data_IF_669516734081
#
_entry.id   IF_669516734081
#
_cell.length_a   1.000
_cell.length_b   1.000
_cell.length_c   1.000
_cell.angle_alpha   90.00
_cell.angle_beta   90.00
_cell.angle_gamma   90.00
#
_symmetry.space_group_name_H-M   'P 1'
#
loop_
_entity.id
_entity.type
_entity.pdbx_description
1 polymer ?
#
# COMPACT_ATOMS: atom_id res chain seq x y z
N UNK A 1 5.39 23.99 -11.04
CA UNK A 1 5.34 23.05 -10.59
C UNK A 1 6.22 22.00 -9.81
N UNK A 2 6.71 21.96 -11.05
CA UNK A 2 8.27 21.02 -10.53
C UNK A 2 8.98 21.55 -9.19
N UNK A 3 8.93 22.97 -8.79
CA UNK A 3 9.77 23.53 -7.74
C UNK A 3 8.98 23.05 -6.04
N UNK A 4 7.79 22.69 -6.39
CA UNK A 4 7.20 22.60 -5.10
C UNK A 4 7.52 20.92 -4.70
N UNK A 5 7.33 20.28 -5.34
CA UNK A 5 7.73 18.47 -4.58
C UNK A 5 9.76 18.92 -4.90
N UNK A 6 10.21 19.76 -5.19
CA UNK A 6 11.77 19.20 -5.06
C UNK A 6 11.69 20.03 -3.58
N UNK A 7 11.09 20.95 -2.64
CA UNK A 7 11.28 21.64 -1.65
C UNK A 7 11.08 20.58 -0.55
N UNK A 8 9.72 19.02 -0.93
CA UNK A 8 9.64 18.68 0.09
C UNK A 8 10.68 17.37 0.29
N UNK A 9 11.36 16.96 -0.54
CA UNK A 9 12.38 16.38 -0.65
C UNK A 9 13.51 16.50 0.54
N UNK A 10 13.41 18.33 0.65
CA UNK A 10 14.62 18.46 1.40
C UNK A 10 13.97 17.97 3.18
N UNK A 11 13.06 17.93 3.42
CA UNK A 11 12.41 17.55 5.15
C UNK A 11 12.27 16.21 4.95
N UNK A 12 12.64 15.59 4.38
CA UNK A 12 12.41 13.99 4.33
C UNK A 12 14.45 13.67 4.40
N UNK A 13 15.26 14.37 3.66
CA UNK A 13 16.22 14.81 3.71
C UNK A 13 17.27 15.40 4.59
N UNK A 14 16.19 16.55 5.73
CA UNK A 14 17.10 17.07 6.68
C UNK A 14 17.60 16.10 7.65
N UNK A 15 17.34 14.84 8.01
CA UNK A 15 18.03 14.07 8.86
C UNK A 15 19.14 13.53 8.48
N UNK A 16 19.23 13.76 7.33
CA UNK A 16 20.67 12.34 6.62
C UNK A 16 22.00 13.35 6.58
N UNK A 17 22.73 14.17 7.84
CA UNK A 17 23.57 14.66 8.31
C UNK A 17 24.56 14.30 9.62
N UNK A 18 24.83 12.82 9.34
CA UNK A 18 26.33 12.17 10.28
C UNK A 18 26.89 11.23 9.54
N UNK A 19 27.67 11.52 8.87
CA UNK A 19 29.08 11.26 9.03
C UNK A 19 29.31 9.91 8.37
N UNK A 20 29.51 9.46 6.62
CA UNK A 20 30.36 8.37 6.68
C UNK A 20 31.77 8.04 7.62
N UNK A 21 32.08 7.08 7.93
CA UNK A 21 32.98 6.82 9.00
C UNK A 21 33.32 5.51 7.71
N UNK A 22 34.18 4.84 7.47
CA UNK A 22 35.12 4.08 7.11
C UNK A 22 35.73 3.37 7.75
N UNK A 23 34.57 2.14 8.26
CA UNK A 23 35.12 1.16 9.69
C UNK A 23 36.01 0.11 9.19
N UNK A 24 36.78 -0.40 10.06
CA UNK A 24 37.58 -1.58 9.67
C UNK A 24 37.07 -2.51 10.40
N UNK A 25 36.77 -3.75 10.12
CA UNK A 25 36.41 -5.15 10.02
C UNK A 25 36.94 -5.42 12.12
N UNK A 26 36.27 -4.69 13.01
CA UNK A 26 35.67 -5.18 14.22
C UNK A 26 34.55 -5.45 14.72
N UNK A 27 34.39 -6.77 15.24
CA UNK A 27 32.77 -7.35 15.50
C UNK A 27 32.06 -6.06 15.82
N UNK A 28 30.73 -6.31 14.39
CA UNK A 28 29.57 -5.17 14.57
C UNK A 28 28.84 -5.68 15.74
N UNK A 29 28.68 -4.67 16.79
CA UNK A 29 28.01 -4.40 17.49
C UNK A 29 26.89 -3.82 16.93
N UNK A 30 25.46 -4.32 17.12
CA UNK A 30 24.71 -4.07 16.29
C UNK A 30 24.30 -2.63 17.27
N UNK A 31 24.12 -1.49 16.54
CA UNK A 31 23.52 0.04 17.30
C UNK A 31 22.56 -0.53 18.61
N UNK A 32 22.41 0.19 20.02
CA UNK A 32 21.50 0.16 20.70
C UNK A 32 20.50 1.03 20.68
N UNK A 33 19.43 1.02 19.68
CA UNK A 33 18.62 2.38 19.67
C UNK A 33 17.42 1.95 20.66
N UNK A 34 17.10 3.33 21.09
CA UNK A 34 15.71 3.64 21.84
C UNK A 34 14.98 3.77 21.49
N UNK A 35 13.96 3.66 22.09
CA UNK A 35 12.49 3.68 21.80
C UNK A 35 12.10 5.30 21.26
N UNK A 36 12.91 6.30 21.85
CA UNK A 36 12.27 7.77 21.96
C UNK A 36 13.31 7.78 20.66
N UNK A 37 14.90 7.32 20.28
CA UNK A 37 15.00 7.52 18.92
C UNK A 37 13.62 7.42 17.47
N UNK A 38 13.09 5.65 17.92
CA UNK A 38 12.15 5.76 17.00
C UNK A 38 10.74 6.39 16.70
N UNK A 39 10.08 7.13 18.12
CA UNK A 39 9.70 7.97 17.75
C UNK A 39 9.73 9.45 17.34
N UNK A 40 11.19 10.02 17.70
CA UNK A 40 11.35 11.40 17.07
C UNK A 40 11.58 11.08 15.76
N UNK A 41 12.37 9.84 14.94
CA UNK A 41 12.72 9.28 13.61
C UNK A 41 11.16 9.46 12.76
N UNK A 42 9.95 9.23 13.60
CA UNK A 42 8.89 8.85 13.11
C UNK A 42 7.85 10.22 13.12
N UNK A 43 8.73 11.08 14.20
CA UNK A 43 7.37 11.99 14.33
C UNK A 43 6.43 11.97 15.11
N UNK A 44 6.19 10.81 16.31
CA UNK A 44 4.83 10.71 16.77
C UNK A 44 5.50 10.46 17.97
N UNK A 45 4.68 10.18 19.05
CA UNK A 45 4.52 10.46 20.00
C UNK A 45 3.30 9.92 21.40
N UNK A 46 3.76 8.44 22.12
CA UNK A 46 2.60 7.98 22.33
C UNK A 46 2.14 8.53 23.73
N UNK A 47 0.82 8.44 23.63
CA UNK A 47 -0.08 8.82 24.87
C UNK A 47 -0.45 7.54 26.41
N UNK A 48 -0.89 8.46 27.24
CA UNK A 48 -1.37 7.48 28.26
C UNK A 48 -2.31 6.63 28.15
N UNK A 49 -2.95 6.99 27.14
CA UNK A 49 -4.30 6.00 26.52
C UNK A 49 -4.13 5.21 25.82
N UNK A 50 -2.58 4.84 25.29
CA UNK A 50 -2.36 3.86 24.33
C UNK A 50 -2.17 4.48 23.07
N UNK A 51 -3.07 5.46 22.77
CA UNK A 51 -2.38 6.07 21.04
C UNK A 51 -1.47 6.96 20.74
N UNK A 52 -1.46 7.74 19.35
CA UNK A 52 -0.40 8.58 19.64
C UNK A 52 -0.78 9.67 18.63
N UNK A 53 0.11 10.32 19.21
CA UNK A 53 0.05 12.00 18.63
C UNK A 53 0.81 12.10 16.79
N UNK A 54 0.68 12.22 16.45
CA UNK A 54 0.76 11.87 14.62
C UNK A 54 1.64 13.47 14.37
N UNK A 55 2.94 14.50 14.87
CA UNK A 55 3.30 15.53 14.87
C UNK A 55 3.78 15.86 13.19
N UNK A 56 4.11 14.41 12.66
CA UNK A 56 4.64 14.72 11.14
C UNK A 56 3.68 15.53 10.23
N UNK A 57 4.00 16.99 9.98
CA UNK A 57 3.07 17.23 8.70
C UNK A 57 3.29 17.13 7.31
N UNK A 58 2.05 16.00 6.97
CA UNK A 58 2.33 15.47 5.93
C UNK A 58 1.02 16.46 4.95
N UNK A 59 1.35 17.27 3.74
CA UNK A 59 0.79 17.88 3.05
C UNK A 59 -0.43 16.68 2.69
N UNK A 60 -2.01 17.45 2.74
CA UNK A 60 -3.07 16.58 2.56
C UNK A 60 -3.75 17.12 1.12
N UNK A 61 -4.45 16.48 0.28
CA UNK A 61 -4.76 16.89 -1.06
C UNK A 61 -6.50 16.81 -0.85
N UNK A 62 -6.93 17.99 -1.13
CA UNK A 62 -8.69 17.82 -0.92
C UNK A 62 -8.78 17.27 -2.47
N UNK A 63 -10.38 16.68 -2.62
CA UNK A 63 -10.63 15.84 -3.93
C UNK A 63 -11.12 16.92 -4.74
N UNK A 64 -10.68 16.63 -6.22
CA UNK A 64 -10.86 17.67 -7.27
C UNK A 64 -12.15 17.04 -8.07
N UNK A 65 -13.30 17.05 -7.90
CA UNK A 65 -14.35 16.63 -8.53
C UNK A 65 -14.84 16.65 -10.46
N UNK A 66 -14.38 18.31 -10.12
CA UNK A 66 -14.23 19.11 -11.42
C UNK A 66 -13.28 19.37 -11.93
N UNK A 67 -12.94 19.48 -13.50
CA UNK A 67 -12.23 19.90 -14.00
C UNK A 67 -11.81 22.15 -13.73
N UNK A 68 -10.55 21.74 -12.71
CA UNK A 68 -10.04 22.92 -12.01
C UNK A 68 -9.85 24.20 -13.22
N UNK A 69 -10.73 25.67 -13.09
CA UNK A 69 -10.51 26.12 -14.40
C UNK A 69 -9.34 27.18 -14.77
N UNK A 70 -8.33 27.00 -14.22
CA UNK A 70 -7.03 26.92 -14.17
C UNK A 70 -5.79 25.95 -14.33
N UNK A 71 -6.18 25.10 -14.63
CA UNK A 71 -5.61 23.32 -14.54
C UNK A 71 -5.14 23.08 -15.73
N UNK A 72 -4.04 23.16 -16.13
CA UNK A 72 -3.74 22.80 -17.52
C UNK A 72 -2.86 20.75 -17.39
N UNK A 73 -2.80 20.73 -16.13
CA UNK A 73 -2.09 19.22 -15.78
C UNK A 73 -2.56 18.20 -15.01
N UNK A 74 -4.13 18.49 -14.90
CA UNK A 74 -4.65 17.82 -14.54
C UNK A 74 -5.29 16.59 -15.15
N UNK A 75 -5.16 15.31 -14.49
CA UNK A 75 -5.37 14.19 -15.64
C UNK A 75 -6.50 13.02 -15.12
N UNK A 76 -6.67 13.55 -13.86
CA UNK A 76 -7.96 12.59 -13.54
C UNK A 76 -8.95 13.68 -12.47
N UNK A 77 -10.13 13.41 -12.44
CA UNK A 77 -10.98 13.72 -10.94
C UNK A 77 -10.82 12.94 -10.33
N UNK A 78 -10.91 13.65 -8.98
CA UNK A 78 -11.45 12.76 -7.64
C UNK A 78 -12.83 13.29 -6.82
N UNK A 79 -13.22 12.35 -5.89
CA UNK A 79 -14.28 12.71 -5.18
C UNK A 79 -13.96 11.58 -3.87
N UNK A 80 -14.15 12.35 -2.73
CA UNK A 80 -14.29 11.32 -1.29
C UNK A 80 -15.92 10.74 -0.95
N UNK A 81 -16.07 9.70 -1.26
CA UNK A 81 -17.25 8.69 -0.65
C UNK A 81 -17.39 7.96 0.63
N UNK A 82 -18.30 8.29 1.71
CA UNK A 82 -18.23 7.48 2.76
C UNK A 82 -18.00 6.27 3.12
N UNK A 83 -17.37 5.47 3.75
CA UNK A 83 -17.68 3.57 3.00
C UNK A 83 -17.99 3.20 4.90
N UNK A 84 -17.84 3.34 5.56
CA UNK A 84 -18.72 3.35 6.55
C UNK A 84 -18.35 4.17 8.02
N UNK A 85 -19.63 4.82 8.28
CA UNK A 85 -19.80 5.90 9.25
C UNK A 85 -19.35 5.33 10.80
N UNK A 86 -20.04 4.51 11.29
CA UNK A 86 -18.84 4.15 12.49
C UNK A 86 -18.01 3.90 12.40
N UNK A 87 -16.69 3.79 11.28
CA UNK A 87 -15.30 3.90 11.72
C UNK A 87 -14.69 4.61 11.03
N UNK A 88 -15.71 5.61 10.64
CA UNK A 88 -15.73 6.67 9.33
C UNK A 88 -14.43 6.99 8.41
N UNK A 89 -14.63 5.20 7.94
CA UNK A 89 -13.42 5.56 6.60
C UNK A 89 -14.01 6.05 5.72
N UNK A 90 -13.34 6.46 4.46
CA UNK A 90 -14.06 6.55 3.03
C UNK A 90 -13.14 6.11 2.37
N UNK A 91 -13.58 6.42 1.14
CA UNK A 91 -13.19 5.69 -0.22
C UNK A 91 -12.93 7.64 -1.25
N UNK A 92 -11.76 7.44 -1.31
CA UNK A 92 -11.51 8.55 -2.49
C UNK A 92 -11.20 7.63 -3.71
N UNK A 93 -12.49 8.32 -4.83
CA UNK A 93 -12.40 7.90 -5.87
C UNK A 93 -11.63 9.04 -6.97
N UNK A 94 -11.18 8.23 -7.83
CA UNK A 94 -10.47 8.71 -9.06
C UNK A 94 -11.09 8.46 -10.31
N UNK A 95 -10.98 8.99 -11.32
CA UNK A 95 -11.37 8.44 -12.43
C UNK A 95 -10.80 9.52 -13.82
N UNK A 96 -9.71 8.60 -14.81
CA UNK A 96 -10.16 9.80 -15.84
C UNK A 96 -10.34 10.92 -16.29
N UNK A 97 -9.76 11.64 -16.64
CA UNK A 97 -10.78 12.95 -17.46
C UNK A 97 -11.30 12.32 -18.52
N UNK A 98 -10.14 11.99 -19.71
CA UNK A 98 -10.92 11.74 -21.27
C UNK A 98 -10.74 9.90 -21.15
N UNK A 99 -12.13 8.96 -20.32
CA UNK A 99 -12.04 8.03 -20.29
C UNK A 99 -12.44 7.39 -21.65
N UNK A 100 -12.05 6.41 -23.20
CA UNK A 100 -12.34 5.96 -24.45
C UNK A 100 -14.09 5.87 -23.70
N UNK A 101 -14.83 6.41 -24.29
CA UNK A 101 -16.04 6.56 -24.81
C UNK A 101 -16.81 4.92 -24.79
N UNK A 102 -18.12 4.82 -24.30
CA UNK A 102 -18.61 3.48 -24.65
C UNK A 102 -17.63 2.57 -23.91
N UNK A 103 -16.65 2.21 -23.64
CA UNK A 103 -15.92 1.06 -23.11
C UNK A 103 -15.54 1.06 -21.43
N UNK A 104 -16.20 0.02 -20.98
CA UNK A 104 -15.90 0.10 -19.45
C UNK A 104 -14.57 -0.25 -19.54
N UNK A 105 -13.96 0.13 -17.53
CA UNK A 105 -12.66 0.14 -17.57
C UNK A 105 -12.72 -0.99 -15.85
N UNK A 106 -11.50 -1.03 -15.68
CA UNK A 106 -11.26 -2.23 -14.56
C UNK A 106 -11.18 -1.05 -13.34
N UNK A 107 -11.63 -1.85 -12.14
CA UNK A 107 -11.53 -0.86 -10.79
C UNK A 107 -10.45 -1.10 -10.41
N UNK A 108 -9.67 -0.72 -9.75
CA UNK A 108 -8.31 -0.87 -8.80
C UNK A 108 -8.98 -0.25 -7.11
N UNK A 109 -8.77 -0.91 -6.15
CA UNK A 109 -9.10 -0.55 -4.97
C UNK A 109 -7.77 -0.59 -4.18
N UNK A 110 -7.46 0.13 -3.60
CA UNK A 110 -6.08 0.51 -3.33
C UNK A 110 -6.08 1.12 -1.70
N UNK A 111 -4.87 0.53 -1.63
CA UNK A 111 -4.15 0.41 -0.15
C UNK A 111 -3.32 1.61 0.08
N UNK A 112 -2.91 2.18 0.73
CA UNK A 112 -2.08 2.97 0.70
C UNK A 112 -0.53 2.52 1.70
N UNK A 113 0.47 2.82 2.02
CA UNK A 113 1.44 2.18 2.96
C UNK A 113 1.32 3.37 4.12
N UNK A 114 2.50 2.86 4.61
CA UNK A 114 2.43 3.84 5.97
C UNK A 114 2.61 2.99 7.21
N UNK A 115 3.18 1.84 7.20
CA UNK A 115 3.47 0.83 8.10
C UNK A 115 2.24 0.43 8.96
N UNK A 116 1.01 0.97 8.62
CA UNK A 116 -0.65 0.52 9.16
C UNK A 116 -0.31 1.57 10.37
N UNK A 117 0.72 2.71 10.68
CA UNK A 117 0.20 3.82 11.61
C UNK A 117 0.21 4.96 11.03
N UNK A 118 1.07 5.57 9.80
CA UNK A 118 0.41 6.92 9.30
C UNK A 118 -0.01 7.09 7.79
N UNK A 119 -0.08 7.98 7.54
CA UNK A 119 -0.95 8.74 6.69
C UNK A 119 -2.29 8.45 6.26
N UNK A 120 -2.45 8.86 5.16
CA UNK A 120 -4.53 8.77 5.01
C UNK A 120 -4.43 8.96 3.51
N UNK A 121 -5.50 8.36 2.46
CA UNK A 121 -5.61 8.37 1.44
C UNK A 121 -5.68 9.91 0.70
N UNK A 122 -5.50 10.98 1.81
CA UNK A 122 -5.91 12.28 1.17
C UNK A 122 -4.25 12.57 1.29
N UNK A 123 -3.05 11.87 2.11
CA UNK A 123 -1.91 12.29 1.26
C UNK A 123 -1.34 12.55 -0.10
N UNK A 124 -0.88 13.84 -0.54
CA UNK A 124 -0.18 14.18 -1.52
C UNK A 124 0.47 12.98 -2.38
N UNK A 125 1.10 12.40 -1.41
CA UNK A 125 2.08 11.33 -2.53
C UNK A 125 1.25 10.15 -2.68
N UNK A 126 0.12 9.41 -1.82
CA UNK A 126 -0.73 8.59 -2.67
C UNK A 126 -1.46 9.08 -3.29
N UNK A 127 -2.19 10.24 -2.98
CA UNK A 127 -3.15 11.27 -4.00
C UNK A 127 -2.74 11.23 -5.59
N UNK A 128 -1.33 11.92 -5.74
CA UNK A 128 -0.54 11.75 -6.98
C UNK A 128 -0.55 10.19 -7.59
N UNK A 129 -0.07 9.54 -7.13
CA UNK A 129 -0.20 8.06 -7.04
C UNK A 129 -1.75 7.36 -7.89
N UNK A 130 -2.32 7.74 -6.97
CA UNK A 130 -3.75 7.06 -7.74
C UNK A 130 -4.34 7.98 -8.92
N UNK A 131 -3.78 9.65 -9.26
CA UNK A 131 -4.10 9.93 -10.60
C UNK A 131 -2.98 9.77 -11.53
N UNK A 132 -2.30 9.40 -10.86
CA UNK A 132 -1.21 8.49 -12.39
C UNK A 132 -1.77 7.23 -12.47
N UNK A 133 -2.30 6.44 -12.02
CA UNK A 133 -2.66 5.18 -11.70
C UNK A 133 -4.13 5.12 -12.84
N UNK A 134 -4.55 6.11 -12.37
CA UNK A 134 -6.11 6.25 -13.12
C UNK A 134 -5.91 6.83 -14.43
N UNK A 135 -4.90 7.48 -14.85
CA UNK A 135 -4.78 8.31 -16.31
C UNK A 135 -4.09 7.11 -16.98
N UNK A 136 -2.91 6.32 -16.72
CA UNK A 136 -2.14 6.06 -17.33
C UNK A 136 -2.43 4.85 -17.81
N UNK A 137 -3.47 3.63 -16.81
CA UNK A 137 -3.85 2.55 -17.38
C UNK A 137 -5.47 3.23 -16.98
N UNK A 138 -6.31 3.54 -18.27
CA UNK A 138 -7.92 3.87 -17.89
C UNK A 138 -8.48 2.84 -16.93
N UNK A 139 -8.49 3.36 -15.51
CA UNK A 139 -9.52 2.44 -14.96
C UNK A 139 -9.76 3.02 -13.62
N UNK A 140 -10.56 3.06 -12.91
CA UNK A 140 -11.21 3.79 -11.28
C UNK A 140 -10.57 3.27 -10.68
N UNK A 141 -10.02 4.04 -9.68
CA UNK A 141 -8.88 3.89 -8.45
C UNK A 141 -9.86 4.33 -7.24
N UNK A 142 -10.25 3.51 -6.13
CA UNK A 142 -10.96 3.42 -5.41
C UNK A 142 -9.74 3.56 -4.14
N UNK A 143 -9.41 4.60 -3.84
CA UNK A 143 -8.28 4.40 -2.55
C UNK A 143 -8.67 4.53 -0.99
N UNK A 144 -8.46 3.55 -0.43
CA UNK A 144 -9.64 3.72 0.98
C UNK A 144 -8.45 4.23 2.36
N UNK A 145 -9.07 4.74 2.37
CA UNK A 145 -9.12 5.45 3.68
C UNK A 145 -9.93 3.77 5.09
N UNK A 146 -8.78 3.59 5.48
CA UNK A 146 -8.56 2.50 6.43
C UNK A 146 -8.24 3.09 8.04
N UNK A 147 -8.67 2.85 9.22
CA UNK A 147 -7.95 3.11 10.28
C UNK A 147 -6.95 2.97 10.72
N UNK A 148 -5.60 3.13 11.36
CA UNK A 148 -5.00 3.23 11.85
C UNK A 148 -4.17 2.65 13.02
N UNK A 149 -3.28 1.71 13.44
CA UNK A 149 -2.53 1.92 14.50
C UNK A 149 -1.88 2.72 14.93
N UNK A 150 -1.81 2.44 16.87
CA UNK A 150 -2.47 1.66 17.47
C UNK A 150 -3.88 1.60 17.96
N UNK A 151 -4.62 2.83 17.55
CA UNK A 151 -6.04 3.13 17.70
C UNK A 151 -6.92 1.83 17.23
N UNK A 152 -6.42 1.40 16.37
CA UNK A 152 -6.98 0.29 15.77
C UNK A 152 -5.94 -0.85 15.18
N UNK A 153 -5.48 -1.39 16.07
CA UNK A 153 -4.49 -2.89 15.24
C UNK A 153 -5.18 -3.25 14.56
N UNK A 154 -4.41 -4.67 14.12
CA UNK A 154 -4.72 -5.21 13.24
C UNK A 154 -5.57 -6.65 14.05
N UNK A 155 -7.30 -6.91 13.21
CA UNK A 155 -7.12 -6.69 11.93
C UNK A 155 -8.27 -5.64 11.47
N UNK A 156 -8.31 -4.20 12.07
CA UNK A 156 -8.90 -3.41 11.69
C UNK A 156 -8.99 -2.84 10.27
N UNK A 157 -7.28 -3.06 9.75
CA UNK A 157 -7.38 -2.35 8.46
C UNK A 157 -7.62 -3.70 7.17
N UNK A 158 -7.92 -4.47 7.96
CA UNK A 158 -8.14 -6.04 6.84
C UNK A 158 -9.73 -5.91 6.44
N UNK A 159 -10.42 -5.56 7.87
CA UNK A 159 -11.86 -5.37 7.73
C UNK A 159 -11.74 -4.20 7.12
N UNK A 160 -11.74 -2.77 7.33
CA UNK A 160 -11.63 -1.67 6.57
C UNK A 160 -11.40 -1.85 4.94
N UNK A 161 -10.88 -2.84 4.78
CA UNK A 161 -10.39 -3.49 3.33
C UNK A 161 -11.60 -4.77 2.82
N UNK A 162 -11.88 -5.03 3.22
CA UNK A 162 -13.45 -5.99 3.28
C UNK A 162 -14.70 -5.20 2.95
N UNK A 163 -14.51 -3.89 3.71
CA UNK A 163 -15.57 -3.34 3.55
C UNK A 163 -15.89 -2.38 2.30
N UNK A 164 -14.70 -1.84 1.70
CA UNK A 164 -14.36 -1.24 0.25
C UNK A 164 -14.81 -2.68 -0.48
N UNK A 165 -14.46 -3.31 -0.67
CA UNK A 165 -14.90 -4.92 -1.63
C UNK A 165 -16.18 -4.87 -1.44
N UNK A 166 -16.95 -5.02 -0.65
CA UNK A 166 -18.16 -5.20 -0.31
C UNK A 166 -19.18 -3.62 -0.99
N UNK A 167 -18.30 -2.93 -0.85
CA UNK A 167 -18.77 -1.30 -1.68
C UNK A 167 -18.89 -1.37 -2.72
N UNK A 168 -17.70 -2.21 -3.61
CA UNK A 168 -17.67 -1.88 -4.87
C UNK A 168 -18.27 -3.20 -5.32
N UNK A 169 -18.89 -3.99 -4.62
CA UNK A 169 -19.91 -5.39 -4.92
C UNK A 169 -21.42 -4.70 -4.97
N UNK A 170 -21.68 -3.83 -3.70
CA UNK A 170 -22.74 -2.95 -4.06
C UNK A 170 -23.20 -2.18 -4.93
N UNK A 171 -22.09 -1.27 -4.86
CA UNK A 171 -21.46 -0.35 -6.52
C UNK A 171 -22.07 -1.37 -8.11
N UNK A 172 -21.84 -2.51 -7.91
CA UNK A 172 -21.93 -3.26 -9.47
C UNK A 172 -23.46 -3.77 -9.27
N UNK A 173 -24.25 -3.99 -8.14
CA UNK A 173 -25.56 -4.52 -7.78
C UNK A 173 -26.40 -3.18 -7.97
N UNK A 174 -26.04 -1.78 -7.95
CA UNK A 174 -26.52 -0.43 -8.59
C UNK A 174 -27.37 -0.76 -6.46
N UNK A 175 -26.89 -0.71 -5.41
CA UNK A 175 -27.52 -0.90 -4.23
C UNK A 175 -27.41 0.64 -4.08
N UNK A 176 -28.75 1.41 -3.47
CA UNK A 176 -29.11 2.84 -3.09
C UNK A 176 -28.87 3.72 -4.47
N UNK A 177 -29.13 2.85 -5.70
CA UNK A 177 -29.08 3.75 -7.10
C UNK A 177 -27.39 3.38 -7.32
N UNK A 178 -26.51 3.68 -6.58
CA UNK A 178 -24.98 3.28 -7.04
C UNK A 178 -24.49 4.68 -7.55
N UNK A 179 -22.98 5.08 -7.16
CA UNK A 179 -22.27 6.31 -7.72
C UNK A 179 -22.20 6.13 -9.26
N UNK A 180 -22.44 7.83 -9.71
CA UNK A 180 -22.46 8.01 -11.07
C UNK A 180 -21.25 7.40 -11.99
N UNK A 181 -19.86 7.66 -11.59
CA UNK A 181 -18.79 7.38 -11.78
C UNK A 181 -18.40 5.68 -12.08
N UNK A 182 -18.76 4.63 -10.99
CA UNK A 182 -18.95 3.15 -10.62
C UNK A 182 -20.14 2.71 -11.62
N UNK A 183 -21.77 3.58 -12.15
CA UNK A 183 -22.42 2.78 -12.96
C UNK A 183 -22.05 2.91 -14.67
N UNK A 184 -21.35 4.18 -14.58
CA UNK A 184 -21.13 4.57 -16.08
C UNK A 184 -19.73 4.12 -16.25
N UNK A 185 -18.77 3.82 -15.77
CA UNK A 185 -17.19 3.53 -15.93
C UNK A 185 -16.56 2.39 -15.91
N UNK A 186 -17.16 1.36 -14.91
CA UNK A 186 -16.59 0.47 -14.09
C UNK A 186 -16.80 -0.85 -14.96
N UNK A 187 -16.15 -1.81 -15.15
CA UNK A 187 -16.14 -3.10 -15.22
C UNK A 187 -15.92 -3.96 -14.43
N UNK A 188 -17.25 -4.46 -13.19
CA UNK A 188 -17.11 -4.91 -12.10
C UNK A 188 -16.49 -6.66 -12.11
N UNK A 189 -16.57 -7.07 -13.45
CA UNK A 189 -15.83 -8.50 -13.38
C UNK A 189 -14.05 -8.19 -13.90
N UNK A 190 -13.20 -7.66 -13.64
CA UNK A 190 -11.80 -6.74 -13.40
C UNK A 190 -11.86 -5.86 -12.40
N UNK A 191 -11.73 -6.97 -11.10
CA UNK A 191 -11.66 -5.96 -10.09
C UNK A 191 -10.08 -5.98 -9.39
N UNK A 192 -9.40 -5.34 -9.60
CA UNK A 192 -7.77 -5.36 -8.99
C UNK A 192 -8.06 -5.05 -7.44
N UNK A 193 -6.94 -5.59 -6.97
CA UNK A 193 -6.23 -5.32 -5.60
C UNK A 193 -5.14 -4.54 -5.41
N UNK A 194 -4.77 -3.45 -5.07
CA UNK A 194 -3.48 -2.89 -5.51
C UNK A 194 -3.25 -2.57 -3.82
N UNK A 195 -1.93 -2.89 -3.71
CA UNK A 195 -1.42 -2.58 -2.10
C UNK A 195 -0.11 -1.42 -2.24
N UNK A 196 0.90 -0.30 -1.73
CA UNK A 196 2.02 -0.51 -1.56
C UNK A 196 2.46 -0.57 0.23
N UNK A 197 3.69 -1.11 0.22
CA UNK A 197 4.36 -1.10 1.49
C UNK A 197 2.83 -1.67 2.53
N UNK A 198 2.43 -1.94 3.73
CA UNK A 198 0.84 -1.58 4.46
C UNK A 198 -0.11 -2.15 3.91
N UNK A 199 -0.08 -1.15 2.68
CA UNK A 199 -1.18 -1.54 1.72
C UNK A 199 -1.42 -2.88 1.27
N UNK A 200 0.41 -3.48 0.66
CA UNK A 200 0.32 -4.89 0.21
C UNK A 200 0.00 -6.32 1.01
N UNK A 201 0.50 -5.56 2.24
CA UNK A 201 -0.30 -6.82 3.62
C UNK A 201 -1.61 -7.10 3.61
N UNK A 202 -2.32 -5.71 3.59
CA UNK A 202 -3.50 -5.69 3.32
C UNK A 202 -4.47 -6.12 2.53
N UNK A 203 -3.95 -6.02 1.47
CA UNK A 203 -4.51 -6.46 0.37
C UNK A 203 -4.31 -8.25 0.00
N UNK A 204 -3.36 -8.71 0.45
CA UNK A 204 -3.18 -10.10 0.52
C UNK A 204 -3.98 -10.75 1.99
N UNK A 205 -4.17 -9.86 2.83
CA UNK A 205 -5.15 -10.67 3.69
C UNK A 205 -6.52 -10.03 3.69
N UNK A 206 -7.00 -9.24 2.48
CA UNK A 206 -8.11 -9.19 2.72
C UNK A 206 -8.78 -10.05 1.37
N UNK A 207 -8.01 -10.07 0.07
CA UNK A 207 -7.88 -11.22 -0.84
C UNK A 207 -8.48 -12.34 -0.14
N UNK A 208 -7.58 -13.16 0.52
CA UNK A 208 -7.79 -14.58 1.61
C UNK A 208 -9.05 -14.44 2.16
N UNK A 209 -9.61 -13.28 2.23
CA UNK A 209 -10.75 -13.04 3.14
C UNK A 209 -11.78 -13.05 2.56
N UNK A 210 -11.83 -12.59 1.41
CA UNK A 210 -12.62 -12.29 -0.11
C UNK A 210 -13.41 -14.16 -0.69
N UNK A 211 -12.30 -14.94 -0.66
CA UNK A 211 -12.68 -16.32 -0.98
C UNK A 211 -13.73 -17.02 0.47
N UNK A 212 -14.07 -16.71 1.14
CA UNK A 212 -15.08 -17.25 1.99
C UNK A 212 -16.32 -16.17 1.40
N UNK A 213 -16.28 -14.97 0.68
CA UNK A 213 -17.64 -14.86 0.41
C UNK A 213 -17.96 -15.13 -0.94
N UNK A 214 -19.78 -14.82 -1.13
CA UNK A 214 -19.95 -14.84 -2.57
C UNK A 214 -20.01 -13.19 -2.96
N UNK A 215 -19.04 -12.69 -3.89
CA UNK A 215 -18.90 -11.39 -4.36
C UNK A 215 -19.60 -11.47 -5.50
N UNK A 216 -20.64 -11.84 -6.00
CA UNK A 216 -20.76 -11.85 -7.54
C UNK A 216 -21.94 -10.65 -7.55
N UNK A 217 -21.73 -9.07 -8.92
CA UNK A 217 -21.28 -10.17 -10.22
C UNK A 217 -19.66 -9.44 -9.65
N UNK A 218 -19.62 -9.23 -9.14
CA UNK A 218 -17.52 -8.78 -9.18
C UNK A 218 -17.13 -9.92 -8.81
N UNK A 219 -15.11 -9.82 -9.83
CA UNK A 219 -14.36 -10.80 -9.68
C UNK A 219 -13.75 -10.11 -9.81
N UNK A 220 -12.48 -10.57 -8.58
CA UNK A 220 -10.91 -9.86 -8.33
C UNK A 220 -9.92 -11.07 -9.17
N UNK A 221 -9.36 -10.26 -10.46
CA UNK A 221 -8.45 -10.96 -11.02
C UNK A 221 -7.39 -11.30 -10.51
N UNK A 222 -6.81 -10.24 -10.19
CA UNK A 222 -5.58 -10.07 -9.58
C UNK A 222 -5.01 -9.29 -8.48
N UNK A 223 -3.78 -9.44 -8.08
CA UNK A 223 -3.12 -8.94 -6.71
C UNK A 223 -2.06 -7.75 -7.44
N UNK A 224 -2.04 -6.61 -6.87
CA UNK A 224 -0.66 -6.05 -7.69
C UNK A 224 0.00 -5.56 -6.03
N UNK A 225 1.46 -6.34 -5.14
CA UNK A 225 1.81 -5.70 -4.05
C UNK A 225 3.21 -5.02 -4.47
N UNK A 226 3.33 -3.97 -4.13
CA UNK A 226 4.28 -2.84 -4.08
C UNK A 226 4.93 -3.13 -2.69
N UNK A 227 6.05 -3.59 -3.13
CA UNK A 227 6.74 -3.54 -1.83
C UNK A 227 6.14 -3.31 -0.29
N UNK A 228 5.61 -5.37 -0.37
CA UNK A 228 4.63 -5.08 0.48
C UNK A 228 5.07 -5.71 1.67
N UNK A 229 4.60 -4.99 3.33
CA UNK A 229 5.19 -4.78 4.22
C UNK A 229 4.69 -6.06 5.06
N UNK A 230 6.14 -7.29 5.16
CA UNK A 230 5.74 -7.95 5.81
C UNK A 230 7.01 -8.33 6.93
N UNK A 231 6.94 -9.00 8.04
CA UNK A 231 7.99 -9.01 8.85
C UNK A 231 8.08 -10.90 9.61
N UNK A 232 8.83 -11.01 10.71
CA UNK A 232 8.97 -11.99 11.20
C UNK A 232 10.48 -11.89 12.60
N UNK A 233 10.07 -12.78 13.15
CA UNK A 233 10.93 -12.66 14.26
C UNK A 233 12.37 -12.65 13.76
N UNK A 234 12.74 -13.87 12.93
CA UNK A 234 14.28 -14.17 12.46
C UNK A 234 14.25 -13.01 11.52
N UNK A 235 15.65 -12.20 11.53
CA UNK A 235 15.86 -11.52 10.47
C UNK A 235 16.38 -12.32 9.22
N UNK A 236 15.87 -11.77 8.12
CA UNK A 236 16.45 -12.06 6.58
C UNK A 236 17.85 -11.44 6.38
N UNK A 237 18.39 -11.86 5.60
CA UNK A 237 19.64 -11.40 5.28
C UNK A 237 19.82 -9.91 4.75
N UNK A 238 18.81 -9.48 3.75
CA UNK A 238 18.22 -7.93 3.33
C UNK A 238 18.02 -7.42 5.00
N UNK A 239 17.35 -7.78 5.70
CA UNK A 239 17.19 -6.64 7.13
C UNK A 239 18.53 -6.41 7.56
N UNK A 240 19.27 -7.59 7.65
CA UNK A 240 20.68 -7.71 8.32
C UNK A 240 21.83 -6.34 7.84
N UNK A 241 22.01 -6.82 6.69
CA UNK A 241 22.32 -5.68 5.39
C UNK A 241 21.86 -4.45 5.85
N UNK A 242 20.67 -4.32 5.77
CA UNK A 242 19.95 -2.89 5.88
C UNK A 242 19.38 -2.61 7.25
N UNK A 243 19.83 -2.80 8.55
CA UNK A 243 19.61 -2.81 9.74
C UNK A 243 19.35 -1.13 9.78
N UNK A 244 20.17 -0.47 9.37
CA UNK A 244 19.89 0.92 9.66
C UNK A 244 19.86 2.21 8.46
N UNK A 245 18.96 1.26 7.62
CA UNK A 245 18.24 2.08 6.41
C UNK A 245 17.63 3.10 6.67
N UNK A 246 17.70 4.27 5.67
CA UNK A 246 17.18 5.37 5.51
C UNK A 246 15.80 5.45 5.72
N UNK A 247 15.08 4.50 5.18
CA UNK A 247 13.61 4.55 5.15
C UNK A 247 13.42 3.51 5.68
N UNK A 248 13.25 2.21 5.88
CA UNK A 248 13.05 1.48 6.93
C UNK A 248 14.11 0.73 7.68
N UNK A 249 14.61 1.32 8.56
CA UNK A 249 15.55 0.67 10.02
C UNK A 249 14.76 0.33 11.12
N UNK A 250 15.59 -0.99 10.90
CA UNK A 250 14.86 -1.91 11.79
C UNK A 250 14.71 -1.85 13.41
N UNK A 251 15.05 -0.96 13.95
CA UNK A 251 14.09 -0.24 15.53
C UNK A 251 12.79 0.51 15.72
N UNK A 252 13.25 0.93 14.14
CA UNK A 252 11.77 1.87 13.62
C UNK A 252 10.73 0.88 13.43
N UNK A 253 10.93 0.18 12.91
CA UNK A 253 9.90 -1.22 12.01
C UNK A 253 9.72 -2.27 13.20
N UNK A 254 10.31 -2.22 13.81
CA UNK A 254 9.96 -3.39 15.05
C UNK A 254 8.99 -2.07 15.99
N UNK A 255 8.98 -1.45 16.08
CA UNK A 255 7.95 -0.08 16.46
C UNK A 255 6.99 -0.50 16.17
N UNK A 256 6.90 0.00 14.49
CA UNK A 256 5.86 -0.04 14.11
C UNK A 256 4.84 -1.64 14.31
N UNK A 257 5.26 -2.33 13.90
CA UNK A 257 5.06 -4.08 14.20
C UNK A 257 4.27 -4.40 15.33
N UNK A 258 5.27 -3.49 16.54
CA UNK A 258 4.57 -3.42 18.08
C UNK A 258 3.16 -3.36 18.19
N UNK A 259 2.87 -1.75 16.76
CA UNK A 259 1.90 -0.91 17.15
C UNK A 259 1.15 -1.67 16.41
N UNK A 260 0.84 -2.33 15.08
CA UNK A 260 0.05 -2.58 14.26
C UNK A 260 -0.31 -4.74 14.15
N UNK A 261 0.25 -4.86 15.48
CA UNK A 261 0.25 -6.31 15.58
C UNK A 261 -1.39 -6.22 16.55
N UNK A 262 -1.95 -7.55 17.04
CA UNK A 262 -2.55 -7.75 18.21
C UNK A 262 -1.79 -7.23 19.29
N UNK A 263 -2.14 -6.98 20.46
CA UNK A 263 -1.89 -6.98 21.42
C UNK A 263 -0.99 -8.54 22.27
N UNK A 264 0.04 -8.80 23.05
CA UNK A 264 1.26 -9.73 22.77
C UNK A 264 1.47 -10.75 21.98
N UNK A 265 0.81 -10.44 20.81
CA UNK A 265 1.47 -11.50 19.02
C UNK A 265 3.19 -10.97 19.37
N UNK A 266 3.47 -11.52 18.28
CA UNK A 266 5.03 -11.09 18.03
C UNK A 266 5.14 -11.28 16.27
N UNK A 267 5.92 -10.64 16.10
CA UNK A 267 6.59 -11.01 14.37
C UNK A 267 5.86 -12.03 13.68
N UNK A 268 6.00 -13.35 13.84
CA UNK A 268 5.78 -14.24 13.02
C UNK A 268 3.98 -14.60 13.62
N UNK A 269 3.68 -13.55 13.73
CA UNK A 269 1.92 -13.53 14.04
C UNK A 269 1.61 -13.34 12.26
N UNK A 270 0.76 -14.22 12.31
CA UNK A 270 0.35 -14.36 10.48
C UNK A 270 0.01 -13.37 9.55
N UNK A 271 -0.53 -12.21 10.58
CA UNK A 271 -0.52 -10.81 9.94
C UNK A 271 0.84 -10.31 9.75
N UNK A 272 2.12 -10.43 10.12
CA UNK A 272 3.28 -10.10 9.86
C UNK A 272 3.97 -11.05 9.29
N UNK A 273 4.24 -12.64 9.47
CA UNK A 273 4.78 -13.58 8.79
C UNK A 273 3.29 -14.55 7.86
N UNK A 274 3.56 -14.12 6.54
CA UNK A 274 2.81 -15.04 6.28
C UNK A 274 2.60 -16.03 5.56
N UNK A 275 4.17 -16.70 5.80
CA UNK A 275 4.56 -17.74 6.03
C UNK A 275 4.33 -18.98 7.17
N UNK A 276 3.89 -18.64 8.23
CA UNK A 276 3.00 -19.48 9.21
C UNK A 276 2.00 -20.17 8.65
N UNK A 277 2.00 -21.25 9.45
CA UNK A 277 0.92 -21.87 9.02
C UNK A 277 -0.19 -21.42 8.43
N UNK A 278 -0.89 -21.32 7.77
CA UNK A 278 -1.70 -20.39 6.73
C UNK A 278 -2.87 -21.71 6.04
N UNK A 279 -4.11 -21.16 5.92
CA UNK A 279 -4.73 -21.72 4.82
C UNK A 279 -4.53 -21.84 3.66
N UNK A 280 -3.84 -23.27 3.36
CA UNK A 280 -3.14 -23.81 2.16
C UNK A 280 -4.46 -23.79 1.36
N UNK A 281 -5.03 -24.15 1.73
CA UNK A 281 -7.10 -24.34 0.30
C UNK A 281 -7.08 -22.75 -0.31
N UNK A 282 -7.33 -21.84 0.74
CA UNK A 282 -7.17 -20.43 0.16
C UNK A 282 -6.29 -20.11 -0.38
N UNK A 283 -5.00 -19.94 -0.31
CA UNK A 283 -4.05 -19.84 -0.58
C UNK A 283 -3.81 -19.80 -2.24
N UNK A 284 -4.23 -21.30 -2.81
CA UNK A 284 -3.89 -21.98 -3.65
C UNK A 284 -5.27 -21.38 -4.94
N UNK A 285 -6.51 -20.83 -3.99
CA UNK A 285 -7.85 -20.02 -4.40
C UNK A 285 -7.49 -18.74 -4.62
N UNK A 286 -6.25 -18.14 -4.57
CA UNK A 286 -5.95 -16.44 -4.55
C UNK A 286 -5.80 -16.41 -6.02
N UNK A 287 -6.34 -15.59 -7.11
CA UNK A 287 -5.84 -15.12 -7.91
C UNK A 287 -4.56 -14.49 -8.87
N UNK A 288 -4.20 -14.00 -10.01
CA UNK A 288 -3.04 -13.86 -10.40
C UNK A 288 -2.41 -12.66 -9.31
N UNK A 289 -1.22 -12.66 -9.03
CA UNK A 289 -0.16 -11.92 -7.82
C UNK A 289 0.79 -11.31 -8.81
N UNK A 290 0.83 -10.00 -9.02
CA UNK A 290 2.03 -9.53 -8.84
C UNK A 290 2.78 -8.77 -7.69
N UNK A 291 4.19 -8.96 -7.45
CA UNK A 291 4.64 -9.02 -6.37
C UNK A 291 6.42 -8.17 -6.71
N UNK A 292 6.17 -6.72 -6.80
CA UNK A 292 7.06 -6.14 -6.68
C UNK A 292 7.75 -5.59 -5.76
N UNK A 293 9.16 -5.93 -5.87
CA UNK A 293 10.53 -5.41 -4.97
C UNK A 293 11.45 -4.56 -5.43
N UNK A 294 12.71 -4.22 -4.54
CA UNK A 294 13.93 -3.80 -4.99
C UNK A 294 15.19 -4.18 -3.80
N UNK A 295 16.31 -4.39 -4.15
CA UNK A 295 17.54 -4.94 -3.17
C UNK A 295 17.64 -4.29 -2.26
N UNK A 296 17.57 -2.53 -2.67
CA UNK A 296 17.71 -1.94 -1.44
C UNK A 296 16.76 -1.32 -0.44
N UNK A 297 15.48 -2.33 -0.68
CA UNK A 297 14.89 -2.66 0.73
C UNK A 297 15.08 -3.56 1.75
N UNK A 298 14.84 -3.25 3.02
CA UNK A 298 15.34 -3.88 4.09
C UNK A 298 14.31 -5.76 4.01
N UNK A 299 13.43 -4.90 3.29
CA UNK A 299 11.96 -6.22 3.28
C UNK A 299 11.60 -7.05 2.03
N UNK A 300 12.89 -6.57 0.99
CA UNK A 300 12.83 -7.63 -0.28
C UNK A 300 13.09 -8.99 -0.07
N UNK A 301 13.90 -9.50 0.86
CA UNK A 301 13.84 -11.03 1.28
C UNK A 301 12.37 -11.71 1.60
N UNK A 302 11.22 -10.76 2.07
CA UNK A 302 10.31 -11.51 2.35
C UNK A 302 9.42 -11.21 1.18
N UNK A 303 9.81 -10.74 0.45
CA UNK A 303 8.90 -10.66 -0.37
C UNK A 303 9.11 -11.66 -1.48
N UNK A 304 10.38 -12.08 -1.57
CA UNK A 304 11.28 -13.26 -2.57
C UNK A 304 10.22 -14.25 -1.99
N UNK A 305 10.85 -14.42 -0.77
CA UNK A 305 10.22 -15.65 0.19
C UNK A 305 8.41 -15.77 0.02
N UNK A 306 7.49 -14.95 -0.07
CA UNK A 306 6.29 -14.99 -0.41
C UNK A 306 5.96 -15.05 -1.62
N UNK A 307 6.43 -14.89 -2.48
CA UNK A 307 6.29 -15.09 -4.27
C UNK A 307 6.93 -16.20 -4.22
N UNK A 308 7.89 -16.69 -3.85
CA UNK A 308 8.36 -18.31 -3.78
C UNK A 308 7.34 -19.21 -3.26
N UNK A 309 6.73 -18.96 -2.12
CA UNK A 309 5.96 -19.85 -1.24
C UNK A 309 4.56 -19.57 -1.78
N UNK A 310 3.87 -18.51 -2.49
CA UNK A 310 3.02 -18.67 -3.75
C UNK A 310 2.64 -19.64 -4.22
N UNK A 311 4.37 -19.71 -5.66
CA UNK A 311 4.80 -20.19 -6.87
C UNK A 311 4.56 -21.82 -6.09
N UNK A 312 5.20 -21.51 -5.45
CA UNK A 312 4.75 -23.48 -4.90
C UNK A 312 3.98 -23.84 -4.35
N UNK A 313 2.70 -22.97 -3.89
CA UNK A 313 1.53 -23.16 -3.83
C UNK A 313 0.49 -23.57 -5.21
N UNK A 314 0.52 -23.28 -6.12
CA UNK A 314 0.07 -23.30 -7.25
C UNK A 314 -0.49 -21.59 -8.05
N UNK A 315 -0.13 -20.96 -7.15
CA UNK A 315 -1.00 -19.23 -7.63
C UNK A 315 0.09 -18.60 -8.64
N UNK A 316 -0.50 -18.15 -9.39
CA UNK A 316 0.20 -17.86 -10.94
C UNK A 316 1.23 -16.40 -10.54
N UNK A 317 2.28 -16.34 -10.02
CA UNK A 317 2.87 -15.00 -9.68
C UNK A 317 3.61 -14.45 -10.75
N UNK A 318 3.62 -12.97 -10.82
CA UNK A 318 4.59 -12.30 -11.16
C UNK A 318 5.26 -11.68 -10.40
N UNK A 319 6.83 -11.84 -10.75
CA UNK A 319 7.94 -11.17 -9.99
C UNK A 319 8.54 -10.41 -10.85
N UNK A 320 8.93 -9.10 -10.12
CA UNK A 320 9.79 -8.30 -10.61
C UNK A 320 10.57 -7.42 -9.58
N UNK A 321 11.96 -8.19 -8.93
CA UNK A 321 12.83 -7.75 -8.48
C UNK A 321 13.83 -6.99 -8.89
N UNK A 322 13.73 -5.23 -8.86
CA UNK A 322 15.24 -4.63 -9.35
C UNK A 322 16.19 -4.85 -8.57
N UNK A 323 17.32 -4.31 -9.25
CA UNK A 323 18.62 -4.17 -8.41
C UNK A 323 18.63 -3.10 -8.02
N UNK A 324 19.05 -2.43 -6.77
CA UNK A 324 19.65 -1.59 -6.08
C UNK A 324 17.96 -1.16 -5.54
N UNK A 325 18.17 0.50 -5.79
CA UNK A 325 16.33 1.16 -5.30
C UNK A 325 16.51 1.48 -3.85
N UNK A 326 15.24 1.22 -3.02
CA UNK A 326 14.98 1.81 -1.70
C UNK A 326 13.59 1.46 -1.37
N UNK A 327 12.76 1.10 -0.56
CA UNK A 327 11.27 1.41 0.37
C UNK A 327 11.10 2.51 -0.14
N UNK A 328 9.34 2.42 -1.48
CA UNK A 328 8.81 3.43 -1.60
C UNK A 328 9.93 4.29 -2.86
N UNK A 329 10.72 3.51 -3.34
CA UNK A 329 11.43 4.76 -4.87
C UNK A 329 10.74 5.41 -5.40
N UNK A 330 9.52 4.94 -5.98
CA UNK A 330 8.17 5.32 -6.88
C UNK A 330 8.03 6.96 -6.57
N UNK A 331 7.76 6.97 -5.26
CA UNK A 331 7.59 8.42 -4.49
C UNK A 331 8.56 9.50 -5.02
N UNK A 332 9.74 8.75 -4.62
CA UNK A 332 10.29 10.18 -5.48
C UNK A 332 11.56 10.22 -6.88
N UNK A 333 11.28 8.58 -7.21
CA UNK A 333 11.79 8.91 -8.61
C UNK A 333 10.82 8.55 -9.92
N UNK A 334 10.61 9.42 -11.30
CA UNK A 334 9.73 9.14 -12.06
C UNK A 334 9.93 8.15 -12.79
N UNK A 335 11.37 7.64 -12.97
CA UNK A 335 11.70 6.38 -13.80
C UNK A 335 11.18 4.97 -13.28
N UNK A 336 11.52 4.67 -11.93
CA UNK A 336 10.99 4.03 -11.16
C UNK A 336 9.58 3.97 -11.05
N UNK A 337 9.11 5.31 -11.17
CA UNK A 337 7.44 5.42 -10.88
C UNK A 337 6.85 5.00 -12.51
N UNK A 338 7.57 5.59 -13.46
CA UNK A 338 6.90 4.75 -14.51
C UNK A 338 6.72 3.76 -14.87
N UNK A 339 8.27 2.94 -14.99
CA UNK A 339 8.08 1.06 -14.89
C UNK A 339 7.72 0.31 -13.91
N UNK A 340 6.70 1.10 -12.85
CA UNK A 340 5.92 0.22 -11.77
C UNK A 340 4.82 0.57 -12.35
N UNK A 341 4.03 1.79 -13.29
CA UNK A 341 3.22 2.25 -13.58
C UNK A 341 2.57 0.71 -15.18
N UNK A 342 3.97 0.72 -16.06
CA UNK A 342 4.18 -0.02 -17.24
C UNK A 342 3.60 -1.27 -16.62
N UNK A 343 4.67 -1.89 -16.02
CA UNK A 343 4.53 -3.05 -14.94
C UNK A 343 2.92 -3.59 -14.70
N UNK A 344 1.98 -2.77 -13.97
CA UNK A 344 1.18 -2.57 -13.76
C UNK A 344 -0.09 -2.61 -14.68
N UNK A 345 0.21 -2.12 -15.84
CA UNK A 345 -0.56 -2.08 -17.30
C UNK A 345 -0.48 -3.71 -17.64
N UNK A 346 0.84 -3.84 -17.58
CA UNK A 346 0.87 -5.58 -18.65
C UNK A 346 0.33 -6.08 -18.15
N UNK A 347 0.53 -6.59 -16.73
CA UNK A 347 -0.25 -7.34 -15.54
C UNK A 347 -1.76 -7.53 -16.03
N UNK A 348 -2.08 -6.09 -15.41
CA UNK A 348 -3.57 -6.09 -15.53
C UNK A 348 -3.75 -6.59 -17.25
N UNK A 349 -3.87 -5.44 -18.29
CA UNK A 349 -4.18 -6.21 -19.25
C UNK A 349 -3.83 -7.95 -19.88
N UNK A 350 -2.57 -7.97 -19.57
CA UNK A 350 -2.51 -9.82 -19.86
C UNK A 350 -3.51 -10.30 -18.65
N UNK A 351 -4.51 -10.33 -17.46
CA UNK A 351 -5.10 -10.68 -17.23
C UNK A 351 -6.55 -10.60 -17.70
N UNK A 352 -7.15 -9.72 -18.34
CA UNK A 352 -7.83 -8.96 -19.11
C UNK A 352 -8.37 -10.12 -20.29
N UNK A 353 -7.45 -9.79 -21.00
CA UNK A 353 -7.22 -10.51 -22.03
C UNK A 353 -7.04 -12.04 -22.36
#
# INVERSE_FOLDING_TARGET
MAMAIYKFLLLFLLFCQFGQKIISSDEQKTPTHTLQEAYDALGIKPNPDGSLTREIRIPMVNATPNIEPTSTTQIALSKDIPLNPFTKTFIRLYKPLNPKKNSKIPLIIYLHGGDFVLFSAKTVIFHEFCNQISAQFPAVVASVEYRLAPEHRLPAAFDDAMDAIIWARNQAVCVNGGDAWMKQLVDFSHVFLLGSSAGGNIVYHAALRALDLNLSPIKIRGLIMNQAYFGGVHRTESEIRLSEDAYVPLYVNDLLWSYALPKNANRDHVFCNPLMIGDLGKIRRLPRVLIKGDEGDPLVDREKLLAKFLKGNGVQVVSIFNGGGNHGIELSNTTAAQALYDAMKDFILSTIN
#
